data_IF_121481478669
#
_entry.id   IF_121481478669
#
_cell.length_a   1.000
_cell.length_b   1.000
_cell.length_c   1.000
_cell.angle_alpha   90.00
_cell.angle_beta   90.00
_cell.angle_gamma   90.00
#
_symmetry.space_group_name_H-M   'P 1'
#
loop_
_entity.id
_entity.type
_entity.pdbx_description
1 polymer ?
#
# COMPACT_ATOMS: atom_id res chain seq x y z
N UNK A 1 -32.72 32.61 19.02
CA UNK A 1 -31.20 32.33 19.61
C UNK A 1 -30.84 31.01 19.79
N UNK A 2 -31.73 30.06 19.42
CA UNK A 2 -31.04 28.51 20.49
C UNK A 2 -30.11 27.24 19.45
N UNK A 3 -30.90 28.24 18.48
CA UNK A 3 -29.64 27.28 17.33
C UNK A 3 -28.49 26.61 16.82
N UNK A 4 -27.86 28.06 17.76
CA UNK A 4 -26.47 28.68 17.02
C UNK A 4 -25.45 27.56 18.08
N UNK A 5 -25.92 26.99 19.08
CA UNK A 5 -24.57 26.02 19.70
C UNK A 5 -25.08 24.32 18.68
N UNK A 6 -25.66 24.47 17.94
CA UNK A 6 -25.77 22.64 17.70
C UNK A 6 -24.82 22.49 16.27
N UNK A 7 -24.58 23.62 15.65
CA UNK A 7 -23.50 23.43 14.76
C UNK A 7 -22.09 22.81 14.96
N UNK A 8 -21.42 23.26 15.93
CA UNK A 8 -20.04 22.73 16.46
C UNK A 8 -20.20 21.66 16.90
N UNK A 9 -21.14 21.20 17.40
CA UNK A 9 -21.01 20.06 17.94
C UNK A 9 -20.79 18.48 16.76
N UNK A 10 -21.34 18.87 15.22
CA UNK A 10 -21.67 18.19 14.12
C UNK A 10 -19.88 17.79 13.47
N UNK A 11 -18.97 19.54 13.90
CA UNK A 11 -17.96 19.28 13.39
C UNK A 11 -16.84 18.38 14.13
N UNK A 12 -17.53 18.15 15.23
CA UNK A 12 -16.35 17.52 16.56
C UNK A 12 -16.47 16.27 16.26
N UNK A 13 -17.86 15.58 15.86
CA UNK A 13 -18.20 14.50 15.48
C UNK A 13 -17.85 13.98 14.41
N UNK A 14 -17.85 14.39 13.33
CA UNK A 14 -17.00 13.51 12.25
C UNK A 14 -15.30 13.72 12.40
N UNK A 15 -14.93 14.97 12.92
CA UNK A 15 -13.04 14.98 13.39
C UNK A 15 -12.85 13.74 13.65
N UNK A 16 -13.71 12.70 15.16
CA UNK A 16 -12.90 11.73 15.71
C UNK A 16 -13.71 10.55 14.94
N UNK A 17 -14.29 10.51 14.18
CA UNK A 17 -14.62 9.24 13.75
C UNK A 17 -13.74 9.68 12.21
N UNK A 18 -13.04 10.46 11.80
CA UNK A 18 -12.47 10.32 10.46
C UNK A 18 -10.63 10.27 11.40
N UNK A 19 -10.26 10.45 12.39
CA UNK A 19 -9.16 10.12 13.17
C UNK A 19 -9.34 8.87 13.34
N UNK A 20 -10.15 7.74 13.80
CA UNK A 20 -10.17 6.40 14.52
C UNK A 20 -10.07 5.75 13.38
N UNK A 21 -10.68 5.91 12.07
CA UNK A 21 -10.89 5.74 10.56
C UNK A 21 -9.21 5.38 10.39
N UNK A 22 -8.29 6.66 10.47
CA UNK A 22 -7.03 7.24 9.92
C UNK A 22 -5.80 6.40 10.46
N UNK A 23 -6.14 6.00 12.13
CA UNK A 23 -5.67 5.26 12.83
C UNK A 23 -5.39 3.64 12.42
N UNK A 24 -6.92 3.32 12.16
CA UNK A 24 -7.01 1.99 11.52
C UNK A 24 -6.55 1.78 10.68
N UNK A 25 -6.52 2.57 9.78
CA UNK A 25 -5.86 2.55 8.38
C UNK A 25 -4.08 2.30 8.23
N UNK A 26 -3.61 3.53 9.20
CA UNK A 26 -2.34 3.46 9.94
C UNK A 26 -1.98 1.92 10.37
N UNK A 27 -2.57 1.73 11.00
CA UNK A 27 -2.26 -0.47 11.44
C UNK A 27 -1.82 -1.15 10.47
N UNK A 28 -3.19 -0.67 9.63
CA UNK A 28 -3.05 -1.85 8.17
C UNK A 28 -1.88 -1.17 7.44
N UNK A 29 -1.72 -0.46 7.02
CA UNK A 29 -0.46 0.10 6.18
C UNK A 29 0.62 -0.42 7.14
N UNK A 30 1.35 -0.45 8.48
CA UNK A 30 1.97 -0.67 8.77
C UNK A 30 2.44 -2.33 9.27
N UNK A 31 1.16 -3.07 9.17
CA UNK A 31 0.91 -4.46 8.82
C UNK A 31 1.16 -5.18 7.51
N UNK A 32 0.58 -4.09 6.44
CA UNK A 32 1.06 -4.52 4.99
C UNK A 32 2.72 -4.13 4.26
N UNK A 33 3.25 -3.20 4.97
CA UNK A 33 4.35 -2.55 5.05
C UNK A 33 5.43 -3.91 5.32
N UNK A 34 5.32 -4.46 6.72
CA UNK A 34 6.03 -5.06 6.96
C UNK A 34 6.06 -6.58 6.56
N UNK A 35 5.10 -7.10 5.95
CA UNK A 35 4.83 -8.57 5.35
C UNK A 35 5.62 -7.86 3.73
N UNK A 36 5.41 -6.88 3.31
CA UNK A 36 5.94 -6.80 1.56
C UNK A 36 7.74 -7.07 2.52
N UNK A 37 7.82 -5.99 3.73
CA UNK A 37 9.50 -6.00 3.44
C UNK A 37 10.32 -8.00 3.76
N UNK A 38 9.42 -8.09 4.76
CA UNK A 38 9.46 -9.56 4.57
C UNK A 38 9.84 -10.25 3.58
N UNK A 39 8.84 -10.43 2.14
CA UNK A 39 9.04 -10.77 0.92
C UNK A 39 10.07 -10.70 0.50
N UNK A 40 10.43 -9.23 0.20
CA UNK A 40 11.62 -8.83 -0.04
C UNK A 40 13.21 -9.03 -0.06
N UNK A 41 12.66 -9.56 1.71
CA UNK A 41 14.31 -10.01 2.46
C UNK A 41 14.36 -11.25 2.79
N UNK A 42 13.28 -11.64 1.78
CA UNK A 42 13.06 -13.64 1.77
C UNK A 42 13.65 -14.47 0.73
N UNK A 43 15.58 -14.56 0.98
CA UNK A 43 16.47 -15.07 0.17
C UNK A 43 15.43 -16.59 -0.48
N UNK A 44 14.94 -16.97 0.15
CA UNK A 44 14.13 -18.34 -0.71
C UNK A 44 13.30 -17.88 -1.37
N UNK A 45 12.49 -17.03 -1.50
CA UNK A 45 11.48 -16.49 -2.37
C UNK A 45 11.92 -16.23 -4.15
N UNK A 46 10.96 -16.19 -5.03
CA UNK A 46 11.65 -15.98 -6.38
C UNK A 46 12.16 -14.47 -6.35
N UNK A 47 13.18 -14.47 -7.37
CA UNK A 47 13.21 -13.12 -7.44
C UNK A 47 12.67 -11.81 -7.90
N UNK A 48 11.40 -12.41 -8.88
CA UNK A 48 10.15 -11.51 -9.42
C UNK A 48 9.32 -11.52 -8.29
N UNK A 49 9.42 -12.06 -7.60
CA UNK A 49 8.45 -11.82 -6.24
C UNK A 49 9.07 -10.65 -5.55
N UNK A 50 10.71 -10.56 -4.87
CA UNK A 50 11.04 -10.02 -4.19
C UNK A 50 11.15 -8.54 -5.06
N UNK A 51 11.22 -8.66 -6.52
CA UNK A 51 11.14 -7.24 -7.02
C UNK A 51 9.76 -6.27 -7.10
N UNK A 52 8.90 -7.24 -7.18
CA UNK A 52 7.34 -6.76 -6.89
C UNK A 52 6.96 -6.41 -5.36
N UNK A 53 7.54 -6.87 -4.66
CA UNK A 53 7.76 -6.28 -3.33
C UNK A 53 8.28 -4.90 -3.02
N UNK A 54 9.71 -5.03 -3.75
CA UNK A 54 10.38 -4.07 -3.50
C UNK A 54 9.34 -2.62 -4.11
N UNK A 55 8.86 -2.91 -5.12
CA UNK A 55 8.57 -2.05 -5.88
C UNK A 55 6.99 -1.45 -5.29
N UNK A 56 6.23 -2.10 -4.54
CA UNK A 56 5.13 -2.16 -3.89
C UNK A 56 5.09 -1.32 -3.12
N UNK A 57 6.49 -1.15 -2.05
CA UNK A 57 6.93 -0.67 -1.07
C UNK A 57 7.14 0.80 -1.41
N UNK A 58 8.13 0.77 -2.89
CA UNK A 58 8.25 2.35 -3.44
C UNK A 58 7.16 3.35 -3.44
N UNK A 59 6.11 2.42 -4.12
CA UNK A 59 5.00 3.08 -4.64
C UNK A 59 3.89 3.67 -3.56
N UNK A 60 4.17 2.55 -2.38
CA UNK A 60 3.36 2.77 -1.20
C UNK A 60 3.50 4.33 -0.53
N UNK A 61 4.94 4.41 -0.38
CA UNK A 61 5.85 5.66 0.34
C UNK A 61 5.77 6.87 -0.60
N UNK A 62 5.77 6.84 -2.16
CA UNK A 62 5.49 8.09 -2.77
C UNK A 62 4.24 8.48 -2.75
N UNK A 63 2.97 7.51 -2.60
CA UNK A 63 1.78 7.94 -2.40
C UNK A 63 1.57 8.37 -1.41
N UNK A 64 2.02 8.11 -0.20
CA UNK A 64 1.70 8.42 1.44
C UNK A 64 2.46 9.79 1.13
N UNK A 65 3.49 10.17 0.30
CA UNK A 65 3.92 11.43 0.21
C UNK A 65 3.40 12.44 0.07
N UNK A 66 2.70 11.96 -1.26
CA UNK A 66 1.68 12.99 -2.20
C UNK A 66 0.39 12.96 -1.24
N UNK A 67 0.16 12.26 -0.52
CA UNK A 67 -1.56 12.14 0.08
C UNK A 67 -1.89 12.59 1.47
N UNK A 68 -0.87 12.53 2.31
CA UNK A 68 -0.39 12.51 3.82
C UNK A 68 -1.57 11.55 4.12
N UNK A 69 -2.06 10.84 3.63
CA UNK A 69 -3.23 10.04 4.57
C UNK A 69 -3.15 8.23 4.42
N UNK A 70 -3.16 7.32 5.00
CA UNK A 70 -2.76 6.04 5.18
C UNK A 70 -4.34 5.48 4.53
N UNK A 71 -5.54 5.88 4.98
CA UNK A 71 -6.18 5.06 4.04
C UNK A 71 -6.70 5.46 2.65
N UNK A 72 -6.22 6.74 1.83
CA UNK A 72 -6.26 7.05 0.80
C UNK A 72 -5.22 6.65 0.21
N UNK A 73 -3.87 6.25 0.80
CA UNK A 73 -2.82 5.15 0.27
C UNK A 73 -2.99 3.99 0.11
N UNK A 74 -3.74 3.35 1.61
CA UNK A 74 -4.46 1.92 1.11
C UNK A 74 -5.25 1.45 0.05
N UNK A 75 -5.93 2.45 0.04
CA UNK A 75 -6.96 2.39 -1.34
C UNK A 75 -5.98 2.08 -3.07
N UNK A 76 -5.02 2.91 -2.45
CA UNK A 76 -4.34 2.87 -3.90
C UNK A 76 -3.36 1.42 -3.53
N UNK A 77 -2.64 1.41 -2.97
CA UNK A 77 -1.89 -0.14 -2.54
C UNK A 77 -3.24 -1.32 -3.05
N UNK A 78 -4.10 -1.28 -2.70
CA UNK A 78 -5.36 -2.68 -3.02
C UNK A 78 -5.27 -2.75 -3.93
N UNK A 79 -5.02 -1.49 -5.01
CA UNK A 79 -5.85 -1.40 -6.41
C UNK A 79 -4.42 -1.66 -7.12
N UNK A 80 -3.13 -1.72 -6.80
CA UNK A 80 -2.07 -2.00 -7.00
C UNK A 80 -1.79 -3.12 -8.03
N UNK A 81 -1.40 -3.60 -9.01
CA UNK A 81 -0.98 -4.38 -9.92
C UNK A 81 0.19 -3.95 -10.64
N UNK A 82 1.20 -4.91 -10.32
CA UNK A 82 2.37 -5.03 -11.16
C UNK A 82 2.60 -5.09 -12.39
N UNK A 83 2.51 -4.26 -13.45
CA UNK A 83 2.06 -5.00 -14.77
C UNK A 83 3.31 -4.50 -15.55
N UNK A 84 4.48 -4.29 -14.88
CA UNK A 84 5.85 -3.60 -15.75
C UNK A 84 6.11 -5.48 -16.61
N UNK A 85 6.50 -5.09 -18.04
CA UNK A 85 6.30 -6.26 -18.33
C UNK A 85 7.63 -6.71 -18.71
N UNK A 86 9.14 -5.66 -18.54
CA UNK A 86 9.82 -6.39 -17.96
C UNK A 86 10.03 -7.10 -16.74
N UNK A 87 8.96 -7.36 -16.04
CA UNK A 87 8.95 -9.03 -14.64
C UNK A 87 8.70 -9.83 -15.27
N UNK A 88 7.65 -10.10 -16.84
CA UNK A 88 7.20 -11.01 -17.70
C UNK A 88 8.63 -11.64 -18.53
N UNK A 89 9.70 -12.26 -18.12
CA UNK A 89 10.45 -12.80 -18.94
C UNK A 89 10.00 -13.50 -20.06
N UNK A 90 10.32 -12.88 -21.31
CA UNK A 90 9.88 -13.90 -22.74
C UNK A 90 10.44 -14.80 -22.62
N UNK A 91 9.85 -16.17 -23.16
CA UNK A 91 10.87 -17.24 -23.33
C UNK A 91 12.10 -17.34 -23.70
N UNK A 92 13.39 -17.72 -23.06
CA UNK A 92 14.37 -17.85 -23.51
C UNK A 92 15.15 -16.63 -23.60
N UNK A 93 14.44 -15.81 -22.61
CA UNK A 93 15.53 -14.52 -22.04
C UNK A 93 16.40 -14.88 -20.98
N UNK A 94 17.43 -14.30 -20.88
CA UNK A 94 18.51 -14.11 -19.92
C UNK A 94 17.57 -14.33 -18.42
N UNK A 95 16.98 -13.61 -18.37
CA UNK A 95 15.59 -13.55 -16.97
C UNK A 95 14.89 -14.88 -16.90
N UNK A 96 14.93 -15.36 -17.89
CA UNK A 96 13.27 -16.65 -17.98
C UNK A 96 14.00 -17.28 -17.07
N UNK A 97 13.51 -17.89 -15.86
CA UNK A 97 13.88 -19.01 -15.12
C UNK A 97 13.31 -20.33 -14.77
N UNK A 98 12.32 -20.18 -15.85
CA UNK A 98 11.47 -21.04 -15.78
C UNK A 98 12.16 -22.30 -16.78
N UNK A 99 12.27 -23.73 -15.72
CA UNK A 99 13.11 -24.53 -15.69
C UNK A 99 12.75 -25.34 -17.54
N UNK A 100 13.32 -25.34 -18.39
CA UNK A 100 13.29 -25.86 -19.51
C UNK A 100 12.66 -27.73 -19.56
N UNK A 101 11.89 -27.57 -19.82
CA UNK A 101 11.67 -29.19 -20.46
C UNK A 101 11.80 -30.37 -20.84
#
# INVERSE_FOLDING_TARGET
>A
MRYLLLLPLLWTLSAQAQSDTESQCQQEFVEWMLHQQQLFSNRKSDKIERRRAERAIDLARQDYEKLASFCKTMQLVRGYQDEDPRLKPRAGEVHDFTPAS
#
